data_IF_639146548832
#
_entry.id   IF_639146548832
#
_cell.length_a   1.000
_cell.length_b   1.000
_cell.length_c   1.000
_cell.angle_alpha   90.00
_cell.angle_beta   90.00
_cell.angle_gamma   90.00
#
_symmetry.space_group_name_H-M   'P 1'
#
loop_
_entity.id
_entity.type
_entity.pdbx_description
1 polymer ?
#
# COMPACT_ATOMS: atom_id res chain seq x y z
N UNK A 1 6.73 -2.19 -19.53
CA UNK A 1 7.67 -2.27 -18.39
C UNK A 1 7.00 -1.18 -17.41
N UNK A 2 5.81 -1.71 -16.68
CA UNK A 2 5.28 -0.16 -15.75
C UNK A 2 6.49 -0.14 -15.06
N UNK A 3 7.18 1.31 -15.17
CA UNK A 3 8.70 1.79 -13.92
C UNK A 3 7.15 2.35 -12.65
N UNK A 4 7.70 1.21 -11.96
CA UNK A 4 7.42 1.65 -10.06
C UNK A 4 8.47 2.34 -10.24
N UNK A 5 8.45 3.73 -9.98
CA UNK A 5 9.19 4.65 -9.59
C UNK A 5 8.15 5.81 -9.14
N UNK A 6 7.45 5.24 -7.69
CA UNK A 6 7.02 5.97 -7.37
C UNK A 6 7.76 6.43 -5.60
N UNK A 7 7.75 7.55 -5.67
CA UNK A 7 8.45 8.05 -4.40
C UNK A 7 7.35 7.55 -3.70
N UNK A 8 8.00 7.11 -2.40
CA UNK A 8 6.96 6.16 -1.65
C UNK A 8 7.23 7.45 -0.74
N UNK A 9 5.34 8.22 -0.75
CA UNK A 9 4.59 8.23 -0.14
C UNK A 9 4.04 6.94 0.75
N UNK A 10 3.78 6.55 2.11
CA UNK A 10 3.37 5.65 2.44
C UNK A 10 1.67 5.48 1.93
N UNK A 11 1.21 4.43 1.68
CA UNK A 11 -0.07 4.23 1.15
C UNK A 11 -0.87 4.49 2.44
N UNK A 12 -1.98 5.16 2.44
CA UNK A 12 -2.86 5.46 3.01
C UNK A 12 -4.08 4.81 3.39
N UNK A 13 -3.99 4.55 5.18
CA UNK A 13 -5.12 3.84 5.57
C UNK A 13 -6.45 3.96 5.15
N UNK A 14 -7.47 2.75 4.87
CA UNK A 14 -8.47 3.05 4.26
C UNK A 14 -9.25 3.95 5.15
N UNK A 15 -10.05 4.87 4.13
CA UNK A 15 -11.32 5.39 5.03
C UNK A 15 -12.88 4.88 5.01
N UNK A 16 -13.64 5.56 5.81
CA UNK A 16 -15.74 5.02 5.65
C UNK A 16 -15.82 6.12 5.30
N UNK A 17 -16.46 5.76 4.23
CA UNK A 17 -17.10 6.81 3.45
C UNK A 17 -18.80 5.84 3.56
N UNK A 18 -19.91 6.86 3.54
CA UNK A 18 -21.77 6.08 3.04
C UNK A 18 -21.22 6.18 1.47
N UNK A 19 -22.53 5.47 1.12
CA UNK A 19 -22.73 4.99 -0.07
C UNK A 19 -23.09 6.68 -0.85
N UNK A 20 -22.83 6.27 -2.23
CA UNK A 20 -23.35 7.42 -3.23
C UNK A 20 -24.54 8.51 -2.90
N UNK A 21 -25.67 7.77 -2.71
CA UNK A 21 -26.72 8.71 -2.00
C UNK A 21 -26.75 9.38 -1.12
N UNK A 22 -25.94 9.20 -0.11
CA UNK A 22 -26.20 9.56 1.35
C UNK A 22 -24.69 10.86 0.88
N UNK A 23 -24.21 10.14 0.13
CA UNK A 23 -22.71 11.75 -0.18
C UNK A 23 -23.33 12.98 -0.77
N UNK A 24 -24.54 12.19 -1.71
CA UNK A 24 -24.83 13.34 -2.42
C UNK A 24 -25.94 13.75 -1.70
N UNK A 25 -26.85 13.17 -1.10
CA UNK A 25 -27.84 14.09 -0.02
C UNK A 25 -26.77 14.95 1.60
N UNK A 26 -25.47 14.54 1.09
CA UNK A 26 -24.49 15.36 1.98
C UNK A 26 -24.36 17.06 1.07
N UNK A 27 -24.26 16.38 0.17
CA UNK A 27 -23.72 17.85 -0.90
C UNK A 27 -25.15 18.79 -1.00
N UNK A 28 -25.80 18.44 -1.16
CA UNK A 28 -27.33 19.30 -1.01
C UNK A 28 -27.90 19.72 0.21
N UNK A 29 -27.14 19.02 1.12
CA UNK A 29 -27.33 19.66 2.41
C UNK A 29 -26.37 20.34 2.81
N UNK A 30 -25.03 20.80 1.95
CA UNK A 30 -24.10 21.77 2.43
C UNK A 30 -24.57 22.95 2.38
N UNK A 31 -23.83 24.25 3.06
CA UNK A 31 -24.22 25.58 2.73
C UNK A 31 -24.46 26.28 1.66
N UNK A 32 -23.01 25.98 0.71
CA UNK A 32 -23.01 26.43 -0.36
C UNK A 32 -23.60 25.89 -1.58
N UNK A 33 -24.40 24.90 -1.71
CA UNK A 33 -24.95 24.31 -2.50
C UNK A 33 -26.46 24.86 -3.30
N UNK A 34 -26.98 26.14 -2.69
CA UNK A 34 -27.93 26.94 -3.21
C UNK A 34 -26.96 27.78 -4.54
N UNK A 35 -26.17 28.11 -4.07
CA UNK A 35 -25.54 29.21 -4.67
C UNK A 35 -24.76 28.33 -5.93
N UNK A 36 -23.89 26.85 -5.52
CA UNK A 36 -23.61 26.06 -6.36
C UNK A 36 -24.35 25.36 -7.27
N UNK A 37 -25.32 25.01 -7.22
CA UNK A 37 -26.27 24.60 -7.43
C UNK A 37 -26.15 22.63 -8.32
N UNK A 38 -25.26 22.17 -8.01
CA UNK A 38 -24.86 20.87 -8.15
C UNK A 38 -26.97 20.24 -8.38
N UNK A 39 -26.91 20.07 -9.93
CA UNK A 39 -27.89 19.70 -10.67
C UNK A 39 -27.82 17.80 -11.28
N UNK A 40 -28.50 17.23 -11.28
CA UNK A 40 -28.36 15.77 -12.00
C UNK A 40 -29.19 14.73 -10.85
N UNK A 41 -28.55 13.83 -11.25
CA UNK A 41 -28.26 12.33 -10.42
C UNK A 41 -27.42 12.44 -9.47
N UNK A 42 -27.42 11.28 -9.01
CA UNK A 42 -26.26 11.39 -7.33
C UNK A 42 -24.78 11.21 -8.00
N UNK A 43 -24.62 10.97 -9.07
CA UNK A 43 -23.19 10.71 -9.61
C UNK A 43 -22.65 12.11 -10.52
N UNK A 44 -23.86 12.74 -10.92
CA UNK A 44 -23.79 13.96 -11.66
C UNK A 44 -23.78 14.98 -10.50
N UNK A 45 -24.42 15.01 -9.56
CA UNK A 45 -23.72 16.08 -8.14
C UNK A 45 -22.83 15.97 -7.63
N UNK A 46 -21.94 14.82 -7.17
CA UNK A 46 -20.87 14.26 -6.60
C UNK A 46 -19.66 15.38 -7.47
N UNK A 47 -19.81 14.53 -9.33
CA UNK A 47 -18.88 15.20 -9.98
C UNK A 47 -18.50 16.74 -10.21
N UNK A 48 -19.94 17.43 -10.37
CA UNK A 48 -20.04 18.47 -9.94
C UNK A 48 -19.26 19.46 -9.06
N UNK A 49 -19.57 18.99 -7.81
CA UNK A 49 -19.41 18.82 -6.44
C UNK A 49 -17.98 19.23 -6.47
N UNK A 50 -17.07 18.08 -6.72
CA UNK A 50 -15.86 17.70 -6.56
C UNK A 50 -15.16 18.95 -7.48
N UNK A 51 -15.47 18.97 -8.91
CA UNK A 51 -15.70 20.57 -9.70
C UNK A 51 -15.68 21.63 -8.55
N UNK A 52 -16.02 22.28 -8.04
CA UNK A 52 -16.27 23.62 -7.26
C UNK A 52 -15.71 23.20 -6.11
N UNK A 53 -15.70 22.25 -5.93
CA UNK A 53 -14.29 22.23 -4.40
C UNK A 53 -13.33 21.99 -4.87
N UNK A 54 -12.85 21.55 -6.17
CA UNK A 54 -11.18 21.75 -6.71
C UNK A 54 -11.02 23.27 -6.90
N UNK A 55 -11.89 23.33 -7.79
CA UNK A 55 -11.28 25.45 -8.37
C UNK A 55 -11.68 26.33 -6.61
N UNK A 56 -11.90 25.99 -6.04
CA UNK A 56 -11.76 26.85 -4.71
C UNK A 56 -10.93 26.90 -3.92
N UNK A 57 -10.51 25.37 -3.73
CA UNK A 57 -9.40 25.03 -2.97
C UNK A 57 -7.75 25.46 -4.14
N UNK A 58 -8.24 25.52 -5.19
CA UNK A 58 -6.67 25.62 -5.89
C UNK A 58 -6.48 27.21 -5.98
N UNK A 59 -7.76 27.70 -6.13
CA UNK A 59 -7.66 29.45 -5.25
C UNK A 59 -6.61 29.99 -4.43
N UNK A 60 -6.84 29.12 -3.15
CA UNK A 60 -5.94 29.32 -1.99
C UNK A 60 -5.26 28.19 -1.56
N UNK A 61 -3.91 28.26 -2.45
CA UNK A 61 -3.14 27.25 -1.24
C UNK A 61 -3.30 26.55 -0.28
N UNK A 62 -3.13 27.69 1.21
CA UNK A 62 -2.95 27.47 2.67
C UNK A 62 -4.58 26.44 2.60
N UNK A 63 -5.71 26.87 2.15
CA UNK A 63 -7.53 26.13 2.48
C UNK A 63 -6.57 24.65 1.94
N UNK A 64 -6.05 24.63 0.61
CA UNK A 64 -5.87 22.90 0.33
C UNK A 64 -5.06 22.52 1.17
N UNK A 65 -3.90 22.94 1.54
CA UNK A 65 -2.42 22.48 2.40
C UNK A 65 -3.60 22.10 3.90
N UNK A 66 -4.21 22.79 4.38
CA UNK A 66 -5.01 22.64 5.27
C UNK A 66 -6.44 21.55 5.48
N UNK A 67 -6.69 21.58 4.15
CA UNK A 67 -7.52 19.99 4.19
C UNK A 67 -7.01 19.04 4.02
N UNK A 68 -5.92 19.08 3.18
CA UNK A 68 -4.78 17.89 3.00
C UNK A 68 -4.21 17.20 4.73
N UNK A 69 -3.54 18.37 5.43
CA UNK A 69 -3.13 18.45 6.92
C UNK A 69 -4.51 17.55 7.43
N UNK A 70 -5.61 17.97 7.79
CA UNK A 70 -6.70 17.22 8.81
C UNK A 70 -6.87 15.81 7.77
N UNK A 71 -7.00 15.95 6.57
CA UNK A 71 -7.09 14.54 6.01
C UNK A 71 -5.78 13.10 6.15
N UNK A 72 -4.33 13.67 6.26
CA UNK A 72 -3.30 12.90 6.39
C UNK A 72 -3.41 12.49 8.18
N UNK A 73 -3.75 13.87 9.30
CA UNK A 73 -3.58 13.49 10.22
C UNK A 73 -4.59 12.90 11.07
N UNK A 74 -5.83 13.54 10.30
CA UNK A 74 -7.00 12.38 10.88
C UNK A 74 -7.56 12.77 12.48
N UNK A 75 -6.30 14.27 12.98
CA UNK A 75 -6.46 15.08 14.49
C UNK A 75 -8.00 15.70 14.22
N UNK A 76 -7.92 15.99 15.29
CA UNK A 76 -9.28 16.89 15.76
C UNK A 76 -8.55 18.01 16.12
N UNK A 77 -9.35 19.60 14.80
CA UNK A 77 -8.35 20.74 14.83
C UNK A 77 -9.06 21.24 15.65
N UNK A 78 -8.23 22.41 16.69
CA UNK A 78 -9.22 23.52 17.19
C UNK A 78 -8.80 25.01 16.60
N UNK A 79 -9.77 25.70 16.98
CA UNK A 79 -9.65 27.03 16.46
C UNK A 79 -10.93 27.45 15.50
N UNK A 80 -10.52 28.65 14.80
CA UNK A 80 -11.85 28.81 14.04
C UNK A 80 -11.47 28.36 12.35
N UNK A 81 -12.01 27.63 11.93
CA UNK A 81 -12.44 26.92 10.34
C UNK A 81 -12.47 28.04 9.59
N UNK A 82 -11.59 27.87 8.20
CA UNK A 82 -11.95 28.62 7.51
C UNK A 82 -13.63 28.47 6.40
N UNK A 83 -13.90 29.76 6.39
CA UNK A 83 -15.35 29.61 6.09
C UNK A 83 -15.85 29.00 4.75
N UNK A 84 -14.99 28.75 3.88
CA UNK A 84 -15.26 27.97 2.58
C UNK A 84 -15.20 26.42 2.76
N UNK A 85 -14.38 26.02 3.89
CA UNK A 85 -14.33 24.45 4.31
C UNK A 85 -16.29 24.11 5.11
N UNK A 86 -16.36 25.34 5.87
CA UNK A 86 -17.55 24.98 6.50
C UNK A 86 -18.72 25.04 5.08
N UNK A 87 -18.64 25.86 4.33
CA UNK A 87 -19.46 26.08 3.18
C UNK A 87 -19.43 25.23 2.45
N UNK A 88 -18.77 24.78 2.19
CA UNK A 88 -18.64 23.72 1.24
C UNK A 88 -19.07 21.88 1.92
N UNK A 89 -19.05 22.54 3.41
CA UNK A 89 -19.97 20.96 4.21
C UNK A 89 -18.71 20.08 4.62
N UNK A 90 -16.91 20.69 4.25
CA UNK A 90 -16.08 19.33 4.76
C UNK A 90 -15.07 19.09 6.05
N UNK A 91 -16.42 19.99 6.71
CA UNK A 91 -15.83 20.10 7.94
C UNK A 91 -17.29 19.78 8.85
N UNK A 92 -17.16 18.78 10.16
CA UNK A 92 -18.36 19.41 10.84
C UNK A 92 -18.02 20.32 11.37
N UNK A 93 -19.58 20.81 12.15
CA UNK A 93 -19.76 22.00 13.01
C UNK A 93 -19.53 21.87 14.54
N UNK A 94 -19.09 21.14 14.46
CA UNK A 94 -19.00 20.94 16.29
C UNK A 94 -17.06 20.78 16.65
N UNK A 95 -16.65 21.73 17.46
CA UNK A 95 -15.52 21.41 18.03
C UNK A 95 -15.27 20.53 18.87
N UNK A 96 -13.87 19.86 18.64
CA UNK A 96 -12.74 20.02 17.94
C UNK A 96 -13.67 19.43 16.76
N UNK A 97 -12.87 20.46 15.34
CA UNK A 97 -13.56 20.19 13.77
C UNK A 97 -13.02 19.14 13.58
N UNK A 98 -13.66 18.45 12.84
CA UNK A 98 -13.22 17.01 11.88
C UNK A 98 -13.83 17.12 10.62
N UNK A 99 -12.85 16.29 9.53
CA UNK A 99 -13.46 16.39 8.40
C UNK A 99 -14.99 15.53 8.55
N UNK A 100 -16.08 16.25 7.61
CA UNK A 100 -16.96 15.28 7.84
C UNK A 100 -17.13 14.20 6.13
N UNK A 101 -18.09 13.56 6.33
CA UNK A 101 -18.03 12.49 5.19
C UNK A 101 -17.21 12.89 3.49
N UNK A 102 -18.03 13.97 3.56
CA UNK A 102 -17.72 15.21 2.24
C UNK A 102 -16.06 15.43 2.26
N UNK A 103 -15.61 15.89 3.04
CA UNK A 103 -14.31 16.41 3.16
C UNK A 103 -13.37 15.29 3.28
N UNK A 104 -14.16 13.92 3.86
CA UNK A 104 -13.04 12.63 3.65
C UNK A 104 -13.35 12.64 2.01
N UNK A 105 -14.08 12.40 1.68
CA UNK A 105 -14.02 12.15 -0.30
C UNK A 105 -13.73 13.30 -0.83
N UNK A 106 -13.62 14.53 -0.78
CA UNK A 106 -13.19 15.19 -1.60
C UNK A 106 -11.54 15.60 -1.66
N UNK A 107 -11.12 15.27 -0.22
CA UNK A 107 -9.62 15.37 0.19
C UNK A 107 -8.97 13.81 -0.48
N UNK A 108 -9.90 12.59 -0.39
CA UNK A 108 -9.05 11.41 -1.04
C UNK A 108 -8.80 11.48 -2.50
N UNK A 109 -10.30 12.64 -3.34
CA UNK A 109 -9.58 12.75 -4.94
C UNK A 109 -8.53 13.54 -4.92
N UNK A 110 -8.51 14.76 -4.03
CA UNK A 110 -7.42 15.77 -4.14
C UNK A 110 -6.28 15.21 -4.11
N UNK A 111 -5.99 13.89 -3.30
CA UNK A 111 -4.72 13.09 -2.71
C UNK A 111 -4.28 12.24 -3.72
N UNK A 112 -5.61 11.35 -4.61
CA UNK A 112 -5.55 10.59 -5.51
C UNK A 112 -5.00 11.59 -6.42
N UNK A 113 -5.56 12.51 -7.26
CA UNK A 113 -5.04 13.83 -8.32
C UNK A 113 -3.57 14.08 -8.16
N UNK A 114 -2.74 14.51 -6.87
CA UNK A 114 -1.82 15.08 -6.41
C UNK A 114 -0.47 14.04 -6.42
N UNK A 115 -1.19 12.96 -6.06
CA UNK A 115 -0.24 12.17 -5.88
C UNK A 115 -0.04 11.20 -6.79
N UNK A 116 -1.03 10.83 -7.22
CA UNK A 116 -1.04 9.40 -7.79
C UNK A 116 -1.62 8.18 -7.21
N UNK A 117 -1.96 8.30 -5.48
CA UNK A 117 -1.89 7.34 -5.03
C UNK A 117 -3.68 7.05 -4.33
N UNK A 118 -3.89 6.53 -4.50
CA UNK A 118 -5.49 6.16 -4.13
C UNK A 118 -5.75 5.36 -2.93
N UNK A 119 -6.71 6.01 -1.84
CA UNK A 119 -7.03 5.62 -0.62
C UNK A 119 -8.16 4.82 -0.53
N UNK A 120 -7.86 4.14 -0.28
CA UNK A 120 -8.54 2.17 -0.31
C UNK A 120 -9.91 3.06 0.82
N UNK A 121 -11.33 2.63 0.27
CA UNK A 121 -12.46 2.71 1.09
C UNK A 121 -12.62 1.36 1.40
N UNK A 122 -13.16 1.78 2.87
CA UNK A 122 -13.61 0.46 3.73
C UNK A 122 -14.93 -0.43 2.88
N UNK A 123 -14.63 -1.75 2.04
CA UNK A 123 -15.94 -2.36 1.30
C UNK A 123 -15.15 -2.19 0.42
N UNK A 124 -14.36 -1.37 -0.29
CA UNK A 124 -14.20 -1.47 -1.87
C UNK A 124 -13.96 -2.25 -2.87
N UNK A 125 -13.35 -3.51 -1.83
CA UNK A 125 -12.22 -3.95 -2.38
C UNK A 125 -13.28 -5.51 -2.85
N UNK A 126 -14.95 -5.52 -1.93
CA UNK A 126 -15.50 -6.70 -2.23
C UNK A 126 -15.68 -7.76 -3.33
N UNK A 127 -15.57 -6.61 -4.71
CA UNK A 127 -16.16 -7.52 -6.10
C UNK A 127 -14.43 -7.84 -6.32
N UNK A 128 -13.31 -6.33 -5.93
CA UNK A 128 -12.65 -7.13 -6.57
C UNK A 128 -11.96 -9.02 -6.90
N UNK A 129 -11.00 -8.60 -7.54
CA UNK A 129 -10.12 -10.20 -7.51
C UNK A 129 -9.24 -10.24 -6.07
N UNK A 130 -8.29 -11.46 -5.63
CA UNK A 130 -7.68 -11.64 -4.65
C UNK A 130 -6.14 -10.71 -4.65
N UNK A 131 -5.77 -10.54 -6.22
CA UNK A 131 -4.54 -9.56 -6.35
C UNK A 131 -4.81 -7.99 -5.91
N UNK A 132 -6.08 -7.69 -5.86
CA UNK A 132 -6.68 -6.16 -5.85
C UNK A 132 -6.82 -6.14 -4.36
N UNK A 133 -7.39 -7.44 -3.71
CA UNK A 133 -7.50 -7.41 -2.18
C UNK A 133 -6.07 -7.32 -1.58
N UNK A 134 -5.58 -8.32 -2.01
CA UNK A 134 -3.76 -8.20 -1.48
C UNK A 134 -3.38 -6.77 -1.73
N UNK A 135 -3.53 -6.40 -3.16
CA UNK A 135 -2.71 -4.92 -3.15
C UNK A 135 -3.31 -4.24 -2.23
N UNK A 136 -4.63 -3.78 -1.76
CA UNK A 136 -5.17 -2.69 -1.21
C UNK A 136 -4.52 -2.96 0.50
N UNK A 137 -4.95 -4.59 0.95
CA UNK A 137 -4.43 -4.69 2.03
C UNK A 137 -3.43 -4.36 2.54
N UNK A 138 -2.19 -3.66 1.65
CA UNK A 138 -1.05 -3.38 2.28
C UNK A 138 -0.88 -1.71 3.44
N UNK A 139 -2.16 -1.10 2.98
CA UNK A 139 -2.02 0.29 3.23
C UNK A 139 -3.24 0.16 4.62
N UNK A 140 -3.95 -1.59 5.11
CA UNK A 140 -4.70 -1.24 6.30
C UNK A 140 -3.81 -2.07 7.40
N UNK A 141 -4.38 -1.20 8.17
CA UNK A 141 -4.39 -1.83 9.73
C UNK A 141 -4.61 -3.03 9.94
N UNK A 142 -3.70 -4.00 11.07
CA UNK A 142 -4.57 -5.55 11.27
C UNK A 142 -5.65 -5.74 11.35
N UNK A 143 -6.79 -4.57 12.29
CA UNK A 143 -7.80 -4.72 12.46
C UNK A 143 -8.95 -4.56 11.91
N UNK A 144 -8.46 -3.78 10.76
CA UNK A 144 -9.35 -3.47 9.49
C UNK A 144 -8.88 -4.71 8.05
N UNK A 145 -7.83 -5.31 8.21
CA UNK A 145 -7.86 -6.36 7.27
C UNK A 145 -8.87 -7.25 7.64
N UNK A 146 -9.20 -7.76 8.95
CA UNK A 146 -9.79 -8.75 8.74
C UNK A 146 -11.42 -8.30 8.45
N UNK A 147 -11.77 -7.32 8.89
CA UNK A 147 -13.43 -6.47 8.26
C UNK A 147 -13.45 -6.77 6.76
N UNK A 148 -12.39 -6.17 6.13
CA UNK A 148 -12.14 -5.75 4.28
C UNK A 148 -12.33 -7.00 3.96
N UNK A 149 -11.48 -8.20 4.37
CA UNK A 149 -11.59 -9.80 4.34
C UNK A 149 -12.87 -10.55 4.74
N UNK A 150 -13.68 -10.42 5.68
CA UNK A 150 -14.99 -10.86 5.49
C UNK A 150 -15.86 -9.97 4.74
N UNK A 151 -15.38 -8.85 4.37
CA UNK A 151 -16.60 -7.94 3.35
C UNK A 151 -16.24 -8.34 1.58
N UNK A 152 -15.09 -9.13 1.59
CA UNK A 152 -14.33 -9.77 0.27
C UNK A 152 -14.90 -11.27 0.03
N UNK A 153 -14.99 -12.01 1.26
CA UNK A 153 -15.54 -13.03 1.40
C UNK A 153 -17.13 -13.47 1.20
N UNK A 154 -17.49 -12.34 1.62
CA UNK A 154 -19.22 -12.40 1.45
C UNK A 154 -20.09 -13.06 0.04
N UNK A 155 -20.21 -14.32 0.27
CA UNK A 155 -20.94 -14.83 -1.40
C UNK A 155 -19.90 -15.38 -1.93
N UNK A 156 -18.78 -15.72 -1.66
CA UNK A 156 -18.06 -16.63 -2.23
C UNK A 156 -17.74 -17.83 -1.46
N UNK A 157 -17.44 -18.73 -2.01
CA UNK A 157 -17.19 -19.96 -2.00
C UNK A 157 -15.60 -20.30 -1.00
N UNK A 158 -15.45 -20.87 0.15
CA UNK A 158 -13.86 -20.56 1.00
C UNK A 158 -13.22 -20.91 0.00
N UNK A 159 -13.47 -22.53 0.09
CA UNK A 159 -12.06 -23.28 -1.43
C UNK A 159 -11.74 -22.55 -2.24
N UNK A 160 -12.73 -21.62 -3.12
CA UNK A 160 -12.34 -20.79 -4.28
C UNK A 160 -11.50 -19.82 -3.67
N UNK A 161 -12.09 -18.96 -2.88
CA UNK A 161 -11.04 -17.61 -2.32
C UNK A 161 -9.59 -17.98 -1.84
N UNK A 162 -9.56 -19.25 -0.75
CA UNK A 162 -8.18 -19.72 -0.75
C UNK A 162 -7.37 -19.91 -1.47
N UNK A 163 -7.92 -20.69 -3.10
CA UNK A 163 -7.22 -21.23 -4.23
C UNK A 163 -6.74 -20.18 -4.62
N UNK A 164 -7.89 -18.47 -5.01
CA UNK A 164 -7.57 -17.57 -5.59
C UNK A 164 -6.49 -16.48 -4.78
N UNK A 165 -6.77 -16.57 -3.58
CA UNK A 165 -5.45 -15.81 -2.56
C UNK A 165 -3.83 -16.82 -2.93
N UNK A 166 -3.92 -17.79 -2.81
CA UNK A 166 -2.73 -19.04 -3.43
C UNK A 166 -2.05 -18.74 -4.78
N UNK A 167 -2.98 -18.61 -5.32
CA UNK A 167 -2.39 -18.61 -6.72
C UNK A 167 -1.98 -16.96 -7.26
N UNK A 168 -2.70 -16.30 -6.45
CA UNK A 168 -2.02 -14.55 -6.70
C UNK A 168 -0.54 -14.33 -6.22
N UNK A 169 -0.18 -15.41 -4.93
CA UNK A 169 1.11 -14.93 -4.56
C UNK A 169 1.75 -15.26 -5.53
N UNK A 170 1.93 -15.54 -6.65
CA UNK A 170 3.09 -16.06 -7.40
C UNK A 170 3.27 -14.40 -8.14
N UNK A 171 2.29 -13.65 -8.30
CA UNK A 171 2.37 -12.10 -9.27
C UNK A 171 2.49 -10.98 -8.76
N UNK A 172 2.10 -10.90 -7.05
CA UNK A 172 1.57 -9.90 -6.69
C UNK A 172 3.30 -9.06 -6.17
N UNK A 173 2.79 -8.21 -5.31
CA UNK A 173 3.98 -7.49 -5.37
C UNK A 173 4.97 -8.34 -3.78
N UNK A 174 6.06 -8.29 -3.32
CA UNK A 174 6.44 -8.70 -2.43
C UNK A 174 5.91 -8.76 -0.72
N UNK A 175 5.03 -7.22 -0.67
CA UNK A 175 4.45 -7.08 0.67
C UNK A 175 3.03 -7.77 0.24
N UNK A 176 2.33 -7.60 -0.96
CA UNK A 176 1.09 -8.46 -1.10
C UNK A 176 1.26 -9.69 -0.91
N UNK A 177 2.42 -10.49 -1.13
CA UNK A 177 3.03 -11.83 -0.84
C UNK A 177 2.79 -12.07 0.49
N UNK A 178 3.42 -11.12 1.13
CA UNK A 178 3.37 -11.21 2.56
C UNK A 178 2.48 -11.41 3.66
N UNK A 179 1.23 -10.50 3.11
CA UNK A 179 -0.32 -10.74 3.78
C UNK A 179 -0.94 -11.79 3.41
N UNK A 180 -0.54 -12.28 2.07
CA UNK A 180 -1.54 -13.27 1.45
C UNK A 180 -0.92 -14.40 2.28
N UNK A 181 0.46 -14.93 2.48
CA UNK A 181 1.01 -16.18 3.36
C UNK A 181 0.03 -15.64 4.22
N UNK A 182 -0.01 -14.81 5.67
CA UNK A 182 0.00 -14.55 6.80
C UNK A 182 -1.59 -14.56 6.77
N UNK A 183 -2.30 -14.20 5.80
CA UNK A 183 -3.93 -13.85 5.46
C UNK A 183 -4.09 -15.95 5.59
N UNK A 184 -3.79 -16.87 4.53
CA UNK A 184 -3.62 -18.16 4.13
C UNK A 184 -3.26 -18.86 5.75
N UNK A 185 -2.47 -18.32 6.38
CA UNK A 185 -2.07 -18.97 7.61
C UNK A 185 -2.77 -18.84 8.77
N UNK A 186 -3.60 -17.57 8.88
CA UNK A 186 -4.45 -17.77 10.08
C UNK A 186 -5.61 -17.46 9.85
N UNK A 187 -6.47 -17.02 8.90
CA UNK A 187 -7.59 -16.56 8.47
C UNK A 187 -8.78 -17.76 7.74
N UNK A 188 -7.56 -18.71 7.23
CA UNK A 188 -8.47 -19.94 6.49
C UNK A 188 -7.82 -21.56 7.16
N UNK A 189 -7.75 -21.76 8.51
CA UNK A 189 -7.82 -22.81 8.40
C UNK A 189 -6.82 -23.75 8.45
N UNK A 190 -6.79 -24.96 8.57
CA UNK A 190 -6.67 -26.17 7.68
C UNK A 190 -6.02 -26.06 6.10
N UNK A 191 -7.37 -25.50 5.20
CA UNK A 191 -7.71 -25.21 3.88
C UNK A 191 -6.50 -24.34 3.96
N UNK A 192 -5.94 -22.99 4.26
CA UNK A 192 -4.85 -22.16 4.28
C UNK A 192 -3.87 -22.72 4.29
N UNK A 193 -3.59 -23.24 5.41
CA UNK A 193 -2.44 -24.36 5.21
C UNK A 193 -2.12 -24.94 4.19
N UNK A 194 -3.06 -26.17 3.67
CA UNK A 194 -3.01 -27.45 2.76
C UNK A 194 -2.87 -26.17 1.39
N UNK A 195 -2.94 -25.34 1.70
CA UNK A 195 -2.80 -24.17 0.23
C UNK A 195 -1.25 -23.81 0.19
N UNK A 196 -1.21 -23.33 1.36
CA UNK A 196 0.55 -22.93 1.44
C UNK A 196 1.27 -24.07 0.75
N UNK A 197 1.31 -25.52 1.61
CA UNK A 197 1.66 -26.56 1.50
C UNK A 197 1.93 -26.99 0.27
N UNK A 198 1.01 -26.51 -0.60
CA UNK A 198 0.98 -27.08 -2.03
C UNK A 198 1.73 -26.50 -3.23
N UNK A 199 2.50 -24.67 -2.28
CA UNK A 199 2.83 -24.00 -3.29
C UNK A 199 4.66 -24.57 -2.48
N UNK A 200 5.09 -25.04 -1.91
CA UNK A 200 6.20 -25.37 -1.51
C UNK A 200 6.88 -25.76 -2.31
N UNK A 201 6.54 -27.14 -3.33
CA UNK A 201 7.33 -27.30 -4.47
C UNK A 201 7.96 -26.35 -5.63
N UNK A 202 7.27 -25.01 -5.23
CA UNK A 202 7.80 -24.12 -6.36
C UNK A 202 8.75 -23.90 -6.01
N UNK A 203 9.97 -23.30 -6.88
CA UNK A 203 11.12 -22.75 -6.43
C UNK A 203 11.38 -21.90 -5.30
N UNK A 204 11.47 -20.52 -6.10
CA UNK A 204 11.36 -19.41 -5.55
C UNK A 204 10.21 -19.05 -4.32
N UNK A 205 8.81 -18.97 -4.78
CA UNK A 205 8.07 -18.97 -4.35
C UNK A 205 7.75 -19.53 -2.74
N UNK A 206 7.95 -21.26 -3.11
CA UNK A 206 8.06 -22.03 -1.52
C UNK A 206 9.01 -21.96 -0.89
N UNK A 207 10.22 -21.20 -1.37
CA UNK A 207 11.14 -20.49 -0.68
C UNK A 207 11.22 -19.70 0.42
N UNK A 208 9.95 -18.40 0.36
CA UNK A 208 9.19 -17.65 0.19
C UNK A 208 8.30 -17.68 1.20
N UNK A 209 8.00 -18.78 1.32
CA UNK A 209 6.67 -19.13 1.74
C UNK A 209 7.44 -19.99 3.23
N UNK A 210 8.50 -21.22 3.03
CA UNK A 210 9.25 -21.61 4.06
C UNK A 210 9.37 -21.26 4.76
N UNK A 211 10.23 -19.87 4.07
CA UNK A 211 10.85 -19.04 5.33
C UNK A 211 9.56 -18.43 6.33
N UNK A 212 8.73 -17.41 5.47
CA UNK A 212 7.74 -16.80 6.49
C UNK A 212 6.64 -17.77 7.43
N UNK A 213 6.39 -18.79 7.05
CA UNK A 213 6.34 -20.21 7.87
C UNK A 213 6.79 -20.59 8.72
N UNK A 214 8.06 -20.97 9.15
CA UNK A 214 9.39 -21.05 9.73
C UNK A 214 9.30 -22.58 9.72
N UNK A 215 9.23 -22.73 8.30
CA UNK A 215 9.25 -24.54 7.96
C UNK A 215 10.70 -24.64 7.28
N UNK A 216 11.36 -25.19 8.38
CA UNK A 216 13.16 -25.36 8.34
C UNK A 216 13.37 -26.83 7.88
N UNK A 217 12.59 -27.39 6.84
CA UNK A 217 12.63 -28.62 6.45
C UNK A 217 13.23 -28.70 4.62
N UNK A 218 12.66 -27.43 4.32
CA UNK A 218 12.89 -27.23 2.74
C UNK A 218 14.44 -26.33 2.78
N UNK A 219 15.37 -27.11 1.93
CA UNK A 219 16.53 -26.82 2.10
C UNK A 219 16.87 -25.50 0.74
N UNK A 220 16.38 -24.40 0.60
CA UNK A 220 16.33 -23.84 -0.06
C UNK A 220 18.04 -23.62 -0.93
N UNK A 221 17.90 -23.57 -2.68
CA UNK A 221 19.20 -23.69 -3.13
C UNK A 221 19.51 -21.75 -3.32
N UNK A 222 21.03 -21.32 -3.08
CA UNK A 222 21.73 -20.15 -3.11
C UNK A 222 20.42 -18.91 -3.75
N UNK A 223 20.32 -19.11 -5.34
CA UNK A 223 19.55 -18.33 -6.06
C UNK A 223 17.86 -18.80 -5.35
N UNK A 224 17.46 -19.36 -4.35
CA UNK A 224 16.00 -19.21 -3.75
C UNK A 224 16.36 -18.36 -2.57
N UNK A 225 17.37 -18.48 -1.83
CA UNK A 225 18.03 -17.94 -0.29
C UNK A 225 18.34 -16.17 -0.85
N UNK A 226 18.76 -15.53 -1.95
CA UNK A 226 19.31 -14.29 -2.68
C UNK A 226 17.29 -13.70 -2.95
N UNK A 227 16.81 -14.66 -3.73
CA UNK A 227 15.28 -14.31 -3.93
C UNK A 227 14.57 -14.05 -2.77
N UNK A 228 14.54 -14.45 -1.49
CA UNK A 228 14.05 -14.80 -0.22
C UNK A 228 14.34 -13.53 0.74
N UNK A 229 15.92 -13.10 0.17
CA UNK A 229 16.20 -12.04 1.04
C UNK A 229 15.36 -9.88 0.17
N UNK A 230 15.64 -10.68 -0.86
CA UNK A 230 15.00 -9.33 -2.27
C UNK A 230 13.45 -9.15 -1.28
N UNK A 231 12.88 -10.22 -1.45
CA UNK A 231 11.34 -9.69 -1.05
C UNK A 231 11.18 -9.85 0.30
N UNK A 232 11.44 -10.12 1.04
CA UNK A 232 11.84 -9.48 2.69
C UNK A 232 11.54 -8.41 2.75
N UNK A 233 13.05 -7.84 2.30
CA UNK A 233 13.90 -6.40 2.23
C UNK A 233 12.36 -5.63 1.54
N UNK A 234 11.99 -6.01 0.23
CA UNK A 234 11.32 -5.30 -0.26
C UNK A 234 9.47 -5.25 0.28
N UNK A 235 9.45 -6.25 0.69
CA UNK A 235 8.48 -6.15 1.69
C UNK A 235 8.56 -5.17 2.56
N UNK A 236 9.38 -4.81 3.28
CA UNK A 236 9.67 -3.95 4.55
C UNK A 236 9.69 -2.26 3.76
N UNK A 237 10.41 -2.55 2.43
CA UNK A 237 10.45 -1.03 1.63
C UNK A 237 8.72 -0.30 1.52
N UNK A 238 8.23 -1.73 1.13
CA UNK A 238 6.71 -1.77 0.52
C UNK A 238 5.34 -0.79 1.93
N UNK A 239 6.17 -1.32 2.79
CA UNK A 239 5.93 -1.27 3.66
C UNK A 239 4.95 0.49 4.57
N UNK A 240 6.74 1.25 3.98
CA UNK A 240 7.12 2.77 4.29
C UNK A 240 7.56 2.45 5.72
N UNK A 241 8.57 1.61 6.10
CA UNK A 241 9.38 1.88 7.19
C UNK A 241 10.44 3.09 6.72
N UNK A 242 10.66 3.29 8.05
CA UNK A 242 12.23 4.85 7.82
C UNK A 242 13.22 3.85 6.97
N UNK A 243 14.14 4.31 5.99
CA UNK A 243 14.81 3.28 5.29
C UNK A 243 16.00 2.82 6.36
N UNK A 244 16.63 3.89 7.61
CA UNK A 244 17.51 2.92 8.08
C UNK A 244 17.01 1.94 9.42
N UNK A 245 15.76 1.79 9.82
CA UNK A 245 14.87 0.90 10.00
C UNK A 245 14.98 -0.77 9.06
N UNK A 246 14.83 -0.01 7.74
CA UNK A 246 14.42 -1.14 6.85
C UNK A 246 16.22 -1.88 6.55
N UNK A 247 17.07 -0.86 6.36
CA UNK A 247 18.16 -1.56 6.52
C UNK A 247 18.81 -2.69 7.85
N UNK A 248 18.43 -1.80 9.06
CA UNK A 248 18.67 -2.80 10.11
C UNK A 248 18.15 -4.00 10.40
N UNK A 249 16.73 -3.92 9.86
CA UNK A 249 16.08 -5.08 9.37
C UNK A 249 16.48 -6.43 8.82
N UNK A 250 16.74 -5.62 7.54
CA UNK A 250 17.40 -6.29 6.19
C UNK A 250 18.68 -6.92 6.94
N UNK A 251 19.62 -6.20 7.94
CA UNK A 251 20.93 -6.58 8.12
C UNK A 251 20.94 -7.83 9.25
N UNK A 252 19.49 -8.14 9.90
CA UNK A 252 19.45 -9.34 10.66
C UNK A 252 20.74 -9.60 11.71
N UNK A 253 21.03 -8.62 12.30
CA UNK A 253 22.10 -9.05 13.55
C UNK A 253 23.86 -9.10 12.91
N UNK A 254 23.76 -9.06 11.41
CA UNK A 254 25.17 -9.09 10.95
C UNK A 254 25.67 -7.45 10.74
N UNK A 255 27.10 -7.41 10.97
CA UNK A 255 28.31 -6.58 11.34
C UNK A 255 27.90 -5.87 9.50
N UNK A 256 28.77 -4.65 9.29
CA UNK A 256 28.82 -4.01 7.88
C UNK A 256 30.07 -4.97 7.05
N UNK A 257 30.86 -5.70 7.83
CA UNK A 257 31.89 -6.89 6.83
C UNK A 257 31.15 -7.37 6.09
N UNK A 258 29.76 -8.61 7.40
CA UNK A 258 29.26 -9.58 6.74
C UNK A 258 27.96 -9.57 5.54
N UNK A 259 27.55 -7.51 6.08
CA UNK A 259 26.64 -7.12 5.13
C UNK A 259 27.10 -7.02 3.84
N UNK A 260 28.23 -6.11 3.54
CA UNK A 260 28.89 -6.36 2.74
C UNK A 260 29.34 -7.78 2.03
N UNK A 261 29.70 -8.69 2.47
CA UNK A 261 29.79 -9.70 2.02
C UNK A 261 29.04 -10.34 1.79
N UNK A 262 27.21 -10.07 1.95
CA UNK A 262 25.95 -10.60 1.32
C UNK A 262 25.71 -10.06 -0.01
N UNK A 263 26.00 -8.43 0.11
CA UNK A 263 25.20 -8.15 -0.91
C UNK A 263 25.41 -8.56 -2.43
N UNK A 264 26.69 -9.10 -2.79
CA UNK A 264 26.82 -9.49 -4.02
C UNK A 264 25.86 -10.80 -4.30
N UNK A 265 25.55 -11.47 -3.08
CA UNK A 265 24.41 -12.50 -3.09
C UNK A 265 22.89 -12.13 -3.40
N UNK A 266 22.39 -11.24 -3.34
CA UNK A 266 21.00 -10.44 -3.38
C UNK A 266 21.58 -10.28 -5.28
N UNK A 267 22.16 -9.77 -5.83
CA UNK A 267 22.44 -9.69 -7.46
C UNK A 267 22.62 -10.89 -7.84
N UNK A 268 22.45 -12.51 -7.57
CA UNK A 268 22.48 -13.64 -7.79
C UNK A 268 21.27 -14.05 -8.27
N UNK A 269 19.89 -13.81 -7.35
CA UNK A 269 18.43 -13.60 -7.32
C UNK A 269 18.12 -12.77 -8.36
N UNK A 270 17.34 -13.32 -9.60
CA UNK A 270 16.84 -12.51 -10.72
C UNK A 270 15.41 -11.59 -10.11
N UNK A 271 15.33 -11.36 -8.80
CA UNK A 271 14.47 -10.35 -8.10
C UNK A 271 14.19 -8.99 -9.21
N UNK A 272 12.83 -9.10 -9.66
CA UNK A 272 12.57 -8.01 -10.01
C UNK A 272 12.64 -6.49 -9.21
N UNK A 273 12.62 -6.35 -8.09
CA UNK A 273 12.95 -6.36 -6.88
C UNK A 273 14.28 -5.12 -6.48
N UNK A 274 15.27 -6.66 -6.73
CA UNK A 274 16.64 -6.34 -6.68
C UNK A 274 17.23 -5.15 -6.81
N UNK A 275 17.01 -4.37 -7.96
CA UNK A 275 17.65 -3.28 -8.21
C UNK A 275 16.95 -2.04 -7.38
N UNK A 276 15.95 -1.97 -6.71
CA UNK A 276 15.28 -1.16 -5.87
C UNK A 276 15.87 -1.39 -4.32
N UNK A 277 16.13 -2.86 -3.93
CA UNK A 277 16.85 -3.00 -2.59
C UNK A 277 18.42 -2.40 -2.74
N UNK A 278 18.96 -2.80 -3.72
CA UNK A 278 20.71 -2.32 -3.95
C UNK A 278 20.43 -0.45 -4.16
N UNK A 279 19.23 0.32 -4.12
CA UNK A 279 19.42 1.41 -4.00
C UNK A 279 19.67 2.01 -2.75
N UNK A 280 18.28 1.41 -1.74
CA UNK A 280 17.99 1.89 -0.77
C UNK A 280 19.49 1.88 -0.02
N UNK A 281 20.24 0.70 -0.06
CA UNK A 281 21.66 0.36 0.44
C UNK A 281 22.96 1.30 -0.09
N UNK A 282 22.72 1.81 -1.25
CA UNK A 282 23.71 2.69 -1.83
C UNK A 282 23.33 4.52 -1.16
N UNK A 283 21.93 4.88 -0.81
CA UNK A 283 21.55 5.92 -0.73
C UNK A 283 21.33 6.06 0.70
N UNK A 284 21.20 5.13 1.63
CA UNK A 284 21.04 5.17 3.26
C UNK A 284 22.02 4.23 4.24
N UNK A 285 22.77 3.54 3.38
CA UNK A 285 23.68 3.05 4.31
C UNK A 285 24.62 3.80 5.13
N UNK A 286 25.06 3.73 6.40
CA UNK A 286 25.73 4.19 7.16
C UNK A 286 27.33 4.14 6.70
N UNK A 287 27.28 3.11 6.40
CA UNK A 287 28.88 1.96 6.06
C UNK A 287 29.15 2.22 4.71
N UNK A 288 29.99 3.21 4.38
CA UNK A 288 30.30 3.24 2.80
C UNK A 288 30.95 1.90 2.43
N UNK A 289 31.27 0.85 2.95
CA UNK A 289 32.14 -0.33 2.22
C UNK A 289 30.48 -0.84 1.88
N UNK A 290 29.39 -1.38 2.65
CA UNK A 290 28.10 -1.78 2.41
C UNK A 290 27.58 -1.38 0.52
N UNK A 291 27.42 0.06 0.90
CA UNK A 291 27.33 0.90 -0.24
C UNK A 291 27.90 0.51 -1.39
N UNK A 292 29.51 0.81 -1.36
CA UNK A 292 30.34 0.53 -2.27
C UNK A 292 30.22 -1.02 -3.34
N UNK A 293 30.11 -1.72 -2.27
CA UNK A 293 29.04 -3.41 -2.82
C UNK A 293 28.10 -3.21 -3.25
N UNK A 294 27.20 -2.52 -3.26
CA UNK A 294 25.81 -2.24 -3.56
C UNK A 294 26.23 -1.65 -4.62
N UNK A 295 26.75 -0.63 -5.04
CA UNK A 295 26.88 0.02 -6.22
C UNK A 295 27.65 -1.03 -6.94
N UNK A 296 28.59 -1.89 -6.72
CA UNK A 296 29.17 -3.01 -7.75
C UNK A 296 28.13 -3.80 -8.12
N UNK A 297 26.90 -4.27 -6.77
CA UNK A 297 26.35 -5.27 -7.42
C UNK A 297 24.88 -4.94 -8.56
N UNK A 298 24.82 -3.62 -8.75
CA UNK A 298 23.55 -3.25 -9.33
C UNK A 298 24.61 -2.59 -10.52
N UNK A 299 25.97 -2.40 -10.44
CA UNK A 299 26.08 -1.97 -11.93
C UNK A 299 26.53 -3.77 -12.67
N UNK A 300 26.52 -4.69 -12.08
CA UNK A 300 26.71 -6.20 -12.66
C UNK A 300 25.56 -6.45 -13.01
N UNK A 301 24.19 -6.22 -12.16
CA UNK A 301 23.04 -6.55 -12.43
C UNK A 301 22.15 -5.79 -13.89
N UNK A 302 22.99 -4.53 -14.24
CA UNK A 302 22.45 -4.14 -15.55
C UNK A 302 23.17 -4.70 -16.25
N UNK A 303 24.48 -5.03 -16.59
CA UNK A 303 25.47 -5.51 -17.39
C UNK A 303 24.92 -6.92 -17.94
N UNK A 304 23.99 -7.45 -17.21
CA UNK A 304 23.70 -8.79 -16.77
C UNK A 304 22.55 -8.75 -17.71
N UNK A 305 21.91 -7.37 -18.18
CA UNK A 305 20.33 -7.22 -18.84
C UNK A 305 20.50 -7.27 -19.87
N UNK A 306 21.68 -6.71 -20.23
CA UNK A 306 22.23 -5.74 -21.54
C UNK A 306 23.06 -6.72 -22.31
N UNK A 307 23.19 -8.06 -21.70
CA UNK A 307 23.51 -9.33 -22.29
C UNK A 307 22.26 -10.05 -22.93
N UNK A 308 21.67 -9.81 -22.15
CA UNK A 308 20.26 -11.00 -22.42
C UNK A 308 18.94 -10.79 -23.33
N UNK A 309 18.79 -8.98 -23.47
CA UNK A 309 17.94 -8.72 -24.49
C UNK A 309 18.72 -8.35 -26.24
#
# INVERSE_FOLDING_TARGET
MSSYHDDTLPLQPPIRLPGEATLAAAVRAAPLAEELKPEGDDSEVLAAWAGHCRDRLAADGTLLLELIRMFLTREPHQGEVPETLTGLGLVRQEEPYTLSWLGLWVARLIVAATTGQEVPVMGSLADGDAAALLHGLRSYPEAERDEELAGWLKGREPDEAVAEIAAALATVSPLSRAIGVELLSTQFGDEGRLALSRQLEKRKLGAVIAARTGRTERQPAPDEIAWVLVDMAAALLEFGDEPGQVIESIALGMDAEEQAGTIPILAFGDHPWTGQVLRLFIDHHPDERVSAAARKALRRLRGLADVRG
#
